data_IF_814713226076
#
_entry.id   IF_814713226076
#
_cell.length_a   1.000
_cell.length_b   1.000
_cell.length_c   1.000
_cell.angle_alpha   90.00
_cell.angle_beta   90.00
_cell.angle_gamma   90.00
#
_symmetry.space_group_name_H-M   'P 1'
#
loop_
_entity.id
_entity.type
_entity.pdbx_description
1 polymer ?
#
# COMPACT_ATOMS: atom_id res chain seq x y z
N UNK A 1 -56.63 5.75 43.93
CA UNK A 1 -57.96 6.66 43.63
C UNK A 1 -58.96 5.54 43.01
N UNK A 2 -59.28 5.37 41.84
CA UNK A 2 -59.83 4.79 40.51
C UNK A 2 -60.49 3.00 41.46
N UNK A 3 -59.32 2.30 42.21
CA UNK A 3 -60.25 0.76 42.53
C UNK A 3 -60.73 1.58 43.96
N UNK A 4 -60.73 2.67 44.49
CA UNK A 4 -61.90 2.57 45.74
C UNK A 4 -62.98 3.29 45.09
N UNK A 5 -63.30 4.22 43.77
CA UNK A 5 -64.64 4.26 43.78
C UNK A 5 -65.68 3.32 43.06
N UNK A 6 -65.14 2.34 41.95
CA UNK A 6 -65.42 1.14 41.89
C UNK A 6 -65.95 0.07 42.64
N UNK A 7 -64.83 0.36 43.96
CA UNK A 7 -66.03 -0.94 44.63
C UNK A 7 -66.24 -0.32 45.80
N UNK A 8 -66.45 0.91 46.15
CA UNK A 8 -68.08 1.76 46.41
C UNK A 8 -68.96 1.75 45.76
N UNK A 9 -69.08 1.94 44.18
CA UNK A 9 -70.08 1.90 43.75
C UNK A 9 -70.49 0.21 43.60
N UNK A 10 -69.94 -0.79 43.61
CA UNK A 10 -70.23 -2.28 43.72
C UNK A 10 -71.21 -2.77 44.81
N UNK A 11 -70.28 -2.24 46.17
CA UNK A 11 -70.72 -2.38 47.06
C UNK A 11 -72.38 -1.99 47.81
N UNK A 12 -72.93 -1.22 47.24
CA UNK A 12 -74.27 -0.33 47.59
C UNK A 12 -75.32 -1.27 46.73
N UNK A 13 -75.72 -1.95 47.56
CA UNK A 13 -77.06 -2.62 47.44
C UNK A 13 -78.50 -2.03 47.42
N UNK A 14 -78.35 -1.71 45.89
CA UNK A 14 -79.48 -1.09 45.67
C UNK A 14 -80.92 -1.13 46.09
N UNK A 15 -81.14 -2.56 46.55
CA UNK A 15 -82.78 -3.38 46.96
C UNK A 15 -83.01 -2.46 48.34
N UNK A 16 -81.86 -2.10 49.00
CA UNK A 16 -82.23 -1.43 50.72
C UNK A 16 -82.18 0.27 50.67
N UNK A 17 -82.44 0.98 49.74
CA UNK A 17 -82.45 2.30 49.34
C UNK A 17 -84.12 2.20 49.56
N UNK A 18 -84.44 3.22 50.47
CA UNK A 18 -86.05 3.78 50.89
C UNK A 18 -85.50 4.87 51.22
N UNK A 19 -85.17 5.77 51.25
CA UNK A 19 -84.97 7.29 51.36
C UNK A 19 -83.84 7.80 49.98
N UNK A 20 -85.06 9.03 49.42
CA UNK A 20 -84.84 9.26 47.71
C UNK A 20 -83.45 9.79 47.83
N UNK A 21 -82.96 10.53 49.29
CA UNK A 21 -81.76 11.37 49.62
C UNK A 21 -80.39 10.61 49.19
N UNK A 22 -80.85 9.15 49.54
CA UNK A 22 -79.88 8.29 49.32
C UNK A 22 -79.69 7.34 47.82
N UNK A 23 -80.65 7.38 47.23
CA UNK A 23 -80.92 6.98 45.69
C UNK A 23 -79.73 7.45 45.03
N UNK A 24 -80.41 9.49 45.00
CA UNK A 24 -79.79 10.41 44.39
C UNK A 24 -78.18 10.62 44.77
N UNK A 25 -78.05 10.12 45.86
CA UNK A 25 -76.30 9.94 46.25
C UNK A 25 -75.35 8.94 45.28
N UNK A 26 -76.22 7.94 45.50
CA UNK A 26 -76.05 6.06 44.84
C UNK A 26 -75.77 6.60 43.44
N UNK A 27 -77.05 7.22 42.80
CA UNK A 27 -77.08 7.44 41.25
C UNK A 27 -75.46 9.03 40.97
N UNK A 28 -75.56 10.06 41.86
CA UNK A 28 -74.23 10.71 41.37
C UNK A 28 -72.83 9.80 41.41
N UNK A 29 -72.83 8.56 42.20
CA UNK A 29 -71.73 7.93 42.38
C UNK A 29 -71.62 7.37 41.20
N UNK A 30 -72.92 6.63 40.69
CA UNK A 30 -72.32 5.70 39.52
C UNK A 30 -71.86 6.48 38.41
N UNK A 31 -73.02 8.01 38.31
CA UNK A 31 -72.66 8.65 36.79
C UNK A 31 -71.18 9.28 36.97
N UNK A 32 -70.82 9.38 38.10
CA UNK A 32 -69.35 9.68 38.70
C UNK A 32 -68.34 8.62 37.83
N UNK A 33 -68.55 7.40 38.14
CA UNK A 33 -68.17 6.19 37.89
C UNK A 33 -68.22 6.04 35.86
N UNK A 34 -69.37 6.30 35.63
CA UNK A 34 -69.39 6.27 34.38
C UNK A 34 -68.68 6.99 33.83
N UNK A 35 -69.03 8.37 33.95
CA UNK A 35 -67.79 9.73 33.17
C UNK A 35 -66.17 9.13 33.48
N UNK A 36 -66.27 8.33 34.51
CA UNK A 36 -64.53 7.73 34.70
C UNK A 36 -64.38 6.80 33.40
N UNK A 37 -65.10 5.94 33.63
CA UNK A 37 -64.85 4.67 32.70
C UNK A 37 -64.74 5.32 30.77
N UNK A 38 -65.52 6.08 31.13
CA UNK A 38 -65.32 6.51 29.56
C UNK A 38 -64.39 7.14 29.02
N UNK A 39 -63.73 8.20 30.18
CA UNK A 39 -62.81 8.59 29.66
C UNK A 39 -61.16 7.90 29.63
N UNK A 40 -61.63 6.71 30.78
CA UNK A 40 -60.67 5.91 30.48
C UNK A 40 -60.46 5.54 28.99
N UNK A 41 -61.79 4.80 28.68
CA UNK A 41 -61.67 4.22 27.28
C UNK A 41 -61.49 5.14 25.91
N UNK A 42 -61.95 6.53 25.97
CA UNK A 42 -61.58 6.65 25.34
C UNK A 42 -60.08 7.31 25.36
N UNK A 43 -59.24 7.50 26.22
CA UNK A 43 -57.87 7.20 26.67
C UNK A 43 -57.32 5.85 25.37
N UNK A 44 -57.54 5.12 25.77
CA UNK A 44 -57.01 3.52 25.28
C UNK A 44 -57.52 3.59 24.06
N UNK A 45 -58.68 3.97 23.50
CA UNK A 45 -58.98 3.73 22.56
C UNK A 45 -58.22 4.87 20.93
N UNK A 46 -57.62 6.36 21.68
CA UNK A 46 -56.73 7.16 21.20
C UNK A 46 -55.20 6.75 21.31
N UNK A 47 -55.01 5.70 22.14
CA UNK A 47 -54.09 5.08 22.32
C UNK A 47 -53.46 4.10 21.32
N UNK A 48 -54.52 3.56 20.61
CA UNK A 48 -54.86 2.40 19.75
C UNK A 48 -54.73 2.97 18.05
N UNK A 49 -55.36 4.47 18.28
CA UNK A 49 -54.99 4.99 16.99
C UNK A 49 -53.40 5.20 16.98
N UNK A 50 -52.83 5.98 17.89
CA UNK A 50 -51.79 6.50 17.89
C UNK A 50 -50.75 5.46 17.19
N UNK A 51 -50.66 4.04 18.04
CA UNK A 51 -49.96 3.01 17.77
C UNK A 51 -49.90 2.30 16.75
N UNK A 52 -51.29 2.50 16.17
CA UNK A 52 -51.68 1.64 14.26
C UNK A 52 -51.05 2.72 13.87
N UNK A 53 -51.34 4.08 14.19
CA UNK A 53 -50.53 5.19 12.85
C UNK A 53 -48.87 5.05 13.06
N UNK A 54 -47.96 4.17 14.25
CA UNK A 54 -47.14 4.14 14.18
C UNK A 54 -46.58 3.04 13.79
N UNK A 55 -47.24 1.92 13.46
CA UNK A 55 -46.84 0.89 13.00
C UNK A 55 -47.47 0.52 11.30
N UNK A 56 -47.83 1.40 10.90
CA UNK A 56 -48.14 2.07 9.47
C UNK A 56 -46.92 2.72 8.75
N UNK A 57 -46.52 3.34 10.18
CA UNK A 57 -45.59 4.38 9.25
C UNK A 57 -43.85 3.10 9.24
N UNK A 58 -44.32 2.11 10.18
CA UNK A 58 -43.10 1.26 10.29
C UNK A 58 -43.06 0.17 9.00
N UNK A 59 -44.46 -0.22 8.86
CA UNK A 59 -44.66 -0.97 7.65
C UNK A 59 -43.63 -0.30 6.52
N UNK A 60 -44.21 1.44 6.38
CA UNK A 60 -43.53 1.61 5.18
C UNK A 60 -42.00 1.85 5.16
N UNK A 61 -41.36 1.28 5.58
CA UNK A 61 -40.18 2.21 6.09
C UNK A 61 -38.84 0.81 5.93
N UNK A 62 -40.02 -0.47 6.57
CA UNK A 62 -38.88 -1.56 6.81
C UNK A 62 -38.91 -2.04 5.22
N UNK A 63 -39.57 -1.69 3.89
CA UNK A 63 -38.73 -2.37 2.24
C UNK A 63 -37.67 -1.59 1.78
N UNK A 64 -37.71 -0.11 2.60
CA UNK A 64 -36.69 0.88 2.37
C UNK A 64 -35.12 -0.20 3.12
N UNK A 65 -35.54 0.00 4.50
CA UNK A 65 -34.78 -0.97 5.09
C UNK A 65 -33.53 -2.09 4.48
N UNK A 66 -34.80 -3.09 3.71
CA UNK A 66 -34.22 -4.02 2.62
C UNK A 66 -33.73 -3.68 1.50
N UNK A 67 -33.90 -2.77 1.06
CA UNK A 67 -33.17 -2.23 -0.50
C UNK A 67 -31.88 -1.70 0.45
N UNK A 68 -31.57 -0.92 1.20
CA UNK A 68 -30.67 -0.93 1.64
C UNK A 68 -29.46 -1.84 2.08
N UNK A 69 -30.08 -2.50 2.87
CA UNK A 69 -29.47 -4.04 3.13
C UNK A 69 -28.53 -4.66 1.65
N UNK A 70 -29.00 -4.51 1.20
CA UNK A 70 -29.08 -5.02 -0.03
C UNK A 70 -28.09 -4.81 -0.95
N UNK A 71 -27.85 -3.16 -1.02
CA UNK A 71 -27.11 -2.12 -1.54
C UNK A 71 -25.55 -2.30 -0.85
N UNK A 72 -25.90 -1.92 0.62
CA UNK A 72 -24.78 -2.80 1.33
C UNK A 72 -23.48 -3.93 1.25
N UNK A 73 -24.15 -5.17 0.96
CA UNK A 73 -24.17 -6.70 1.04
C UNK A 73 -23.73 -6.72 -0.69
N UNK A 74 -24.34 -5.52 -2.05
CA UNK A 74 -23.52 -5.28 -3.07
C UNK A 74 -22.23 -4.91 -2.69
N UNK A 75 -22.04 -3.57 -2.11
CA UNK A 75 -20.93 -2.71 -2.29
C UNK A 75 -19.81 -3.16 -1.19
N UNK A 76 -20.55 -4.34 -0.10
CA UNK A 76 -19.05 -4.83 0.47
C UNK A 76 -18.71 -5.96 -0.42
N UNK A 77 -19.53 -6.95 -1.32
CA UNK A 77 -18.82 -7.69 -2.75
C UNK A 77 -17.82 -7.05 -3.48
N UNK A 78 -18.19 -5.89 -3.94
CA UNK A 78 -17.36 -5.04 -4.89
C UNK A 78 -16.47 -4.29 -4.20
N UNK A 79 -16.73 -4.12 -2.88
CA UNK A 79 -14.93 -3.81 -2.41
C UNK A 79 -14.10 -5.08 -2.14
N UNK A 80 -14.79 -5.92 -1.78
CA UNK A 80 -14.09 -7.39 -1.91
C UNK A 80 -13.03 -7.91 -2.71
N UNK A 81 -13.89 -7.75 -4.14
CA UNK A 81 -13.72 -8.23 -5.54
C UNK A 81 -12.38 -7.22 -5.63
N UNK A 82 -12.96 -5.64 -5.50
CA UNK A 82 -11.60 -4.55 -5.69
C UNK A 82 -10.41 -4.57 -4.66
N UNK A 83 -10.29 -5.39 -3.37
CA UNK A 83 -9.23 -5.50 -2.84
C UNK A 83 -8.69 -6.84 -3.27
N UNK A 84 -9.31 -7.89 -3.90
CA UNK A 84 -8.61 -8.75 -4.59
C UNK A 84 -7.37 -9.02 -5.61
N UNK A 85 -8.63 -7.80 -6.95
CA UNK A 85 -7.83 -7.40 -7.57
C UNK A 85 -6.23 -6.58 -7.47
N UNK A 86 -6.45 -5.51 -6.45
CA UNK A 86 -5.57 -4.47 -6.02
C UNK A 86 -4.30 -5.58 -5.73
N UNK A 87 -4.65 -6.41 -4.54
CA UNK A 87 -3.34 -7.42 -4.21
C UNK A 87 -2.35 -8.24 -5.05
N UNK A 88 -3.94 -8.82 -5.95
CA UNK A 88 -3.53 -9.62 -7.35
C UNK A 88 -2.65 -8.78 -8.21
N UNK A 89 -3.03 -7.77 -8.21
CA UNK A 89 -2.05 -5.96 -9.21
C UNK A 89 -0.70 -6.19 -8.38
N UNK A 90 -0.58 -5.65 -7.14
CA UNK A 90 0.47 -5.57 -6.54
C UNK A 90 1.56 -6.33 -6.16
N UNK A 91 0.96 -7.96 -5.87
CA UNK A 91 1.79 -9.00 -5.98
C UNK A 91 2.65 -9.15 -7.03
N UNK A 92 2.11 -9.33 -8.44
CA UNK A 92 2.15 -9.63 -9.99
C UNK A 92 3.46 -7.99 -10.41
N UNK A 93 3.47 -6.93 -9.42
CA UNK A 93 3.89 -5.51 -9.70
C UNK A 93 5.39 -6.03 -8.90
N UNK A 94 5.37 -6.66 -7.36
CA UNK A 94 6.42 -6.77 -6.83
C UNK A 94 7.24 -7.78 -7.57
N UNK A 95 6.60 -8.79 -8.16
CA UNK A 95 7.75 -9.61 -8.86
C UNK A 95 8.10 -9.07 -9.95
N UNK A 96 7.47 -8.19 -10.77
CA UNK A 96 8.32 -7.75 -11.82
C UNK A 96 9.04 -6.73 -11.60
N UNK A 97 8.95 -6.02 -10.28
CA UNK A 97 10.46 -4.96 -10.08
C UNK A 97 11.50 -5.61 -9.79
N UNK A 98 10.97 -6.82 -8.48
CA UNK A 98 12.12 -7.96 -8.67
C UNK A 98 12.67 -8.24 -9.85
N UNK A 99 12.33 -8.77 -10.86
CA UNK A 99 12.78 -8.97 -12.08
C UNK A 99 13.51 -7.93 -12.76
N UNK A 100 12.85 -7.45 -12.92
CA UNK A 100 13.43 -5.94 -13.29
C UNK A 100 14.75 -5.53 -12.74
N UNK A 101 14.69 -5.50 -11.70
CA UNK A 101 16.01 -4.83 -10.52
C UNK A 101 17.34 -5.74 -10.85
N UNK A 102 17.36 -7.00 -10.86
CA UNK A 102 17.40 -8.44 -11.48
C UNK A 102 18.46 -8.26 -13.03
N UNK A 103 17.31 -7.97 -14.02
CA UNK A 103 18.08 -7.29 -15.06
C UNK A 103 18.65 -6.37 -14.97
N UNK A 104 18.52 -5.37 -14.54
CA UNK A 104 19.39 -4.36 -14.38
C UNK A 104 20.61 -3.91 -13.86
N UNK A 105 20.55 -4.77 -13.07
CA UNK A 105 21.64 -5.34 -11.99
C UNK A 105 22.78 -6.21 -13.12
N UNK A 106 22.03 -7.76 -13.83
CA UNK A 106 22.78 -7.89 -14.83
C UNK A 106 23.21 -7.10 -16.04
N UNK A 107 22.62 -6.14 -16.43
CA UNK A 107 22.79 -5.29 -17.38
C UNK A 107 24.58 -4.32 -16.87
N UNK A 108 23.93 -3.65 -16.01
CA UNK A 108 25.38 -3.45 -15.48
C UNK A 108 26.47 -4.13 -15.80
N UNK A 109 26.51 -5.18 -15.04
CA UNK A 109 27.39 -6.14 -14.42
C UNK A 109 28.27 -6.63 -16.33
N UNK A 110 27.02 -6.62 -17.22
CA UNK A 110 28.27 -6.91 -18.72
C UNK A 110 28.64 -5.68 -19.04
N UNK A 111 27.69 -4.23 -18.60
CA UNK A 111 28.42 -2.97 -18.98
C UNK A 111 29.63 -2.92 -18.52
N UNK A 112 30.11 -3.24 -17.10
CA UNK A 112 31.54 -2.96 -16.78
C UNK A 112 32.30 -4.20 -16.98
N UNK A 113 32.03 -5.42 -17.06
CA UNK A 113 33.04 -6.21 -17.72
C UNK A 113 32.94 -6.18 -19.25
N UNK A 114 32.33 -5.40 -20.11
CA UNK A 114 32.43 -5.23 -21.34
C UNK A 114 33.43 -3.75 -21.86
N UNK A 115 33.28 -3.15 -20.37
CA UNK A 115 34.25 -1.55 -20.07
C UNK A 115 35.74 -2.34 -19.85
N UNK A 116 35.75 -3.02 -18.89
CA UNK A 116 37.18 -3.50 -18.64
C UNK A 116 38.14 -4.08 -19.64
N UNK A 117 37.00 -5.30 -20.37
CA UNK A 117 37.57 -6.04 -21.52
C UNK A 117 38.14 -5.18 -22.72
N UNK A 118 37.22 -3.78 -22.91
CA UNK A 118 37.81 -2.47 -24.17
C UNK A 118 38.69 -2.03 -23.44
N UNK A 119 38.81 -2.07 -22.21
CA UNK A 119 40.54 -1.03 -21.45
C UNK A 119 41.82 -2.61 -22.35
N UNK A 120 41.40 -3.78 -21.44
CA UNK A 120 42.37 -4.60 -21.51
C UNK A 120 42.76 -4.49 -23.43
N UNK A 121 41.85 -4.83 -24.06
CA UNK A 121 42.18 -5.46 -25.59
C UNK A 121 42.57 -3.95 -26.04
N UNK A 122 42.31 -2.52 -25.91
CA UNK A 122 42.77 -1.81 -26.14
C UNK A 122 44.35 -1.40 -25.85
N UNK A 123 45.09 -1.43 -24.59
CA UNK A 123 45.94 -1.44 -23.90
C UNK A 123 46.79 -2.52 -24.29
N UNK A 124 46.72 -3.63 -24.81
CA UNK A 124 47.08 -4.65 -25.45
C UNK A 124 47.53 -4.60 -26.99
N UNK A 125 46.50 -3.73 -27.55
CA UNK A 125 47.38 -3.40 -29.27
C UNK A 125 47.76 -2.52 -29.67
N UNK A 126 47.35 -1.26 -28.74
CA UNK A 126 48.38 -0.04 -28.65
C UNK A 126 49.89 -0.40 -27.90
N UNK A 127 49.88 -1.27 -27.15
CA UNK A 127 51.55 -1.42 -26.64
C UNK A 127 51.71 -2.44 -27.94
N UNK A 128 51.23 -2.95 -28.64
CA UNK A 128 51.38 -3.69 -29.52
C UNK A 128 52.37 -3.15 -31.33
N UNK A 129 51.51 -1.78 -31.08
CA UNK A 129 51.55 -0.55 -32.20
C UNK A 129 53.04 -0.08 -31.58
N UNK A 130 53.31 -0.17 -30.48
CA UNK A 130 53.71 1.30 -29.83
C UNK A 130 53.30 2.77 -29.56
N UNK A 131 52.13 2.96 -29.64
CA UNK A 131 51.02 3.63 -29.64
C UNK A 131 51.03 3.95 -28.05
N UNK A 132 51.96 4.74 -26.96
CA UNK A 132 51.51 4.99 -25.52
C UNK A 132 50.59 5.75 -25.18
N UNK A 133 50.59 6.82 -25.95
CA UNK A 133 49.52 7.71 -25.78
C UNK A 133 47.94 7.00 -25.52
N UNK A 134 47.83 6.33 -26.72
CA UNK A 134 46.40 5.70 -26.78
C UNK A 134 46.68 4.94 -25.75
N UNK A 135 47.22 4.16 -25.41
CA UNK A 135 47.68 2.82 -24.09
C UNK A 135 47.20 3.63 -22.98
N UNK A 136 47.86 5.10 -22.38
CA UNK A 136 47.75 5.68 -21.91
C UNK A 136 46.37 6.09 -21.52
N UNK A 137 45.41 6.89 -22.81
CA UNK A 137 44.12 6.81 -22.44
C UNK A 137 43.20 6.01 -22.13
N UNK A 138 43.55 4.71 -22.52
CA UNK A 138 42.50 3.21 -21.97
C UNK A 138 43.27 2.96 -20.65
N UNK A 139 44.41 3.18 -20.14
CA UNK A 139 44.84 2.88 -18.54
C UNK A 139 43.80 4.04 -17.82
N UNK A 140 44.05 5.26 -18.77
CA UNK A 140 43.58 6.39 -17.58
C UNK A 140 41.81 6.02 -17.41
N UNK A 141 41.16 5.63 -18.44
CA UNK A 141 39.80 5.37 -18.40
C UNK A 141 39.81 4.33 -17.34
N UNK A 142 40.41 3.11 -17.29
CA UNK A 142 40.63 1.95 -16.20
C UNK A 142 40.31 2.91 -14.78
N UNK A 143 41.28 3.83 -14.89
CA UNK A 143 41.89 4.34 -13.80
C UNK A 143 40.66 4.87 -13.12
N UNK A 144 39.56 5.55 -14.36
CA UNK A 144 38.48 5.93 -13.44
C UNK A 144 37.10 5.58 -13.02
N UNK A 145 36.91 4.36 -13.55
CA UNK A 145 36.46 2.79 -12.86
C UNK A 145 36.65 2.76 -11.76
N UNK A 146 35.44 2.40 -10.82
CA UNK A 146 35.92 2.04 -9.38
C UNK A 146 36.08 0.46 -9.41
N UNK A 147 37.75 0.37 -9.33
CA UNK A 147 37.68 -1.33 -9.35
C UNK A 147 37.45 -2.36 -8.02
N UNK A 148 37.12 -1.67 -6.91
CA UNK A 148 36.82 -2.50 -6.26
C UNK A 148 34.85 -2.88 -6.48
N UNK A 149 34.13 -1.82 -6.94
CA UNK A 149 33.43 -2.19 -8.15
C UNK A 149 32.93 -3.27 -8.87
N UNK A 150 34.00 -3.35 -9.97
CA UNK A 150 34.33 -4.06 -11.22
C UNK A 150 34.57 -5.51 -10.65
N UNK A 151 35.91 -5.65 -9.57
CA UNK A 151 36.05 -6.88 -8.30
C UNK A 151 34.96 -7.32 -8.08
N UNK A 152 34.46 -6.47 -7.40
CA UNK A 152 33.08 -7.53 -6.90
C UNK A 152 32.00 -7.86 -7.71
N UNK A 153 31.90 -7.21 -8.95
CA UNK A 153 31.31 -7.74 -10.41
C UNK A 153 31.66 -8.80 -10.90
N UNK A 154 32.96 -9.45 -10.97
CA UNK A 154 33.95 -10.38 -11.54
C UNK A 154 33.59 -11.72 -10.15
N UNK A 155 33.55 -11.30 -8.93
CA UNK A 155 33.45 -12.52 -8.32
C UNK A 155 32.33 -13.09 -7.83
N UNK A 156 30.98 -12.09 -7.91
CA UNK A 156 29.99 -12.74 -8.07
C UNK A 156 29.85 -13.87 -9.34
N UNK A 157 30.27 -14.08 -10.27
CA UNK A 157 30.71 -14.67 -11.57
C UNK A 157 30.60 -16.25 -11.20
N UNK A 158 30.22 -17.11 -12.31
CA UNK A 158 30.88 -18.14 -12.19
C UNK A 158 32.54 -18.55 -12.28
N UNK A 159 32.90 -18.91 -11.72
CA UNK A 159 34.63 -19.53 -11.54
C UNK A 159 35.55 -19.72 -12.73
N UNK A 160 35.12 -19.80 -13.84
CA UNK A 160 35.39 -20.14 -14.96
C UNK A 160 35.68 -18.75 -15.36
N UNK A 161 34.91 -17.86 -16.14
CA UNK A 161 35.42 -16.56 -16.93
C UNK A 161 35.82 -15.55 -15.78
N UNK A 162 35.97 -15.82 -14.34
CA UNK A 162 36.14 -14.97 -13.18
C UNK A 162 37.42 -14.97 -12.81
N UNK A 163 38.60 -16.18 -13.85
CA UNK A 163 39.76 -16.42 -13.23
C UNK A 163 40.77 -15.38 -14.62
N UNK A 164 39.84 -15.38 -16.10
CA UNK A 164 40.46 -14.55 -16.94
C UNK A 164 40.09 -12.88 -16.78
N UNK A 165 39.17 -12.60 -16.17
CA UNK A 165 38.72 -11.99 -16.07
C UNK A 165 39.35 -11.11 -14.70
N UNK A 166 40.16 -11.60 -13.93
CA UNK A 166 41.34 -11.33 -12.50
C UNK A 166 42.64 -11.54 -12.90
N UNK A 167 42.62 -12.03 -14.75
CA UNK A 167 44.22 -11.76 -15.02
C UNK A 167 44.16 -10.15 -15.44
N UNK A 168 43.19 -9.82 -16.38
CA UNK A 168 42.99 -8.52 -16.80
C UNK A 168 43.49 -7.28 -15.90
N UNK A 169 42.89 -7.65 -14.62
CA UNK A 169 43.22 -6.59 -13.49
C UNK A 169 44.90 -6.67 -13.40
N UNK A 170 45.51 -8.23 -12.94
CA UNK A 170 46.93 -7.54 -13.40
C UNK A 170 48.26 -6.92 -14.69
N UNK A 171 47.45 -7.62 -16.31
CA UNK A 171 47.68 -7.01 -17.31
C UNK A 171 47.56 -5.34 -17.05
N UNK A 172 46.76 -4.77 -16.66
CA UNK A 172 46.56 -3.84 -16.87
C UNK A 172 47.42 -2.87 -15.78
N UNK A 173 47.90 -3.51 -14.59
CA UNK A 173 48.52 -2.55 -13.86
C UNK A 173 50.34 -2.81 -14.01
N UNK A 174 50.18 -4.39 -14.79
CA UNK A 174 51.23 -4.37 -15.95
C UNK A 174 51.58 -3.79 -17.10
N UNK A 175 51.06 -3.55 -17.28
CA UNK A 175 51.01 -2.07 -18.76
C UNK A 175 50.93 -0.87 -18.34
N UNK A 176 50.41 -0.38 -17.13
CA UNK A 176 50.51 0.74 -16.53
C UNK A 176 51.94 0.48 -15.86
N UNK A 177 52.82 -0.14 -15.09
CA UNK A 177 54.14 -0.09 -15.31
C UNK A 177 54.98 0.10 -15.93
N UNK A 178 55.05 -1.03 -17.05
CA UNK A 178 55.82 -0.56 -18.32
C UNK A 178 55.51 0.44 -19.25
N UNK A 179 54.66 0.83 -19.40
CA UNK A 179 54.28 2.46 -20.01
C UNK A 179 54.84 3.26 -19.09
N UNK A 180 54.79 3.57 -18.03
CA UNK A 180 55.34 4.61 -17.00
C UNK A 180 56.90 4.36 -17.35
N UNK A 181 57.38 2.99 -17.06
CA UNK A 181 58.78 3.34 -17.39
C UNK A 181 59.63 3.37 -18.78
N UNK A 182 58.66 3.14 -19.84
CA UNK A 182 58.86 3.43 -20.83
C UNK A 182 59.01 4.60 -21.86
N UNK A 183 57.93 5.75 -21.00
CA UNK A 183 57.89 7.00 -20.91
C UNK A 183 58.72 7.78 -20.55
N UNK A 184 59.10 7.10 -19.35
CA UNK A 184 60.26 7.90 -18.30
C UNK A 184 61.56 7.43 -19.43
N UNK A 185 61.82 6.50 -19.50
CA UNK A 185 63.12 6.40 -20.25
C UNK A 185 63.55 7.32 -21.57
N UNK A 186 62.17 7.41 -22.41
CA UNK A 186 62.21 8.50 -23.42
C UNK A 186 61.99 9.57 -23.36
N UNK A 187 61.80 9.98 -22.33
CA UNK A 187 61.35 11.50 -21.78
C UNK A 187 63.02 11.69 -21.28
N UNK A 188 63.75 10.80 -20.44
CA UNK A 188 65.17 11.02 -19.88
C UNK A 188 66.36 11.07 -21.39
N UNK A 189 65.76 10.30 -22.47
CA UNK A 189 66.47 10.03 -23.77
C UNK A 189 66.02 11.32 -24.60
N UNK A 190 65.12 12.03 -24.64
CA UNK A 190 64.79 13.10 -25.55
C UNK A 190 65.24 14.71 -24.61
N UNK A 191 65.64 14.88 -23.12
CA UNK A 191 65.81 15.30 -22.54
C UNK A 191 67.66 15.28 -22.83
N UNK A 192 68.19 14.56 -22.93
CA UNK A 192 69.70 14.48 -23.19
C UNK A 192 69.68 14.83 -24.63
N UNK A 193 68.93 14.42 -25.63
CA UNK A 193 69.05 15.09 -27.15
C UNK A 193 68.45 16.40 -26.80
N UNK A 194 68.12 17.03 -26.26
CA UNK A 194 67.39 18.36 -26.50
C UNK A 194 66.38 18.48 -27.43
N UNK A 195 65.34 17.39 -27.66
CA UNK A 195 64.64 17.19 -28.33
C UNK A 195 63.39 17.63 -28.48
N UNK A 196 62.92 18.96 -28.30
CA UNK A 196 61.29 19.65 -27.57
C UNK A 196 60.40 19.26 -28.24
N UNK A 197 60.41 18.25 -29.24
CA UNK A 197 59.32 18.23 -29.95
C UNK A 197 59.06 16.88 -29.31
N UNK A 198 59.89 15.96 -28.92
CA UNK A 198 59.21 14.81 -28.24
C UNK A 198 59.36 14.70 -26.70
N UNK A 199 59.66 15.97 -26.32
CA UNK A 199 59.51 16.48 -24.54
C UNK A 199 58.56 16.79 -24.52
N UNK A 200 57.28 17.46 -25.39
CA UNK A 200 55.89 17.71 -25.43
C UNK A 200 54.92 16.98 -25.55
N UNK A 201 55.59 15.81 -26.11
CA UNK A 201 54.50 15.10 -26.52
C UNK A 201 54.66 13.56 -25.73
#
# INVERSE_FOLDING_TARGET
MTRSLANMAAEVDINNLTEIEDIERVYSLIQQHEEQLDRELDALLDGQQKLDTKMNSLQKVVPNLQVVLRDAEKLHQMIEHTAELAENVSSKVRKLDLAKSRVQAAINRTGDILDLKSCVDGVQDALKNEEYEQAAGHIHRYLTLDENTLRKTVEDGDDLEGSDLKNAFTLLHEAEGKIKKIIIEKFDEAVRMSDRASIER
#
